data_IF_115581901820
#
_entry.id   IF_115581901820
#
_cell.length_a   1.000
_cell.length_b   1.000
_cell.length_c   1.000
_cell.angle_alpha   90.00
_cell.angle_beta   90.00
_cell.angle_gamma   90.00
#
_symmetry.space_group_name_H-M   'P 1'
#
loop_
_entity.id
_entity.type
_entity.pdbx_description
1 polymer ?
#
# COMPACT_ATOMS: atom_id res chain seq x y z
N UNK A 1 -35.72 -8.58 -6.34
CA UNK A 1 -35.27 -8.77 -4.62
C UNK A 1 -33.58 -8.03 -4.84
N UNK A 2 -33.36 -7.08 -4.11
CA UNK A 2 -32.03 -6.26 -4.39
C UNK A 2 -31.57 -7.78 -3.38
N UNK A 3 -30.60 -7.99 -3.78
CA UNK A 3 -29.69 -8.68 -3.15
C UNK A 3 -28.56 -7.92 -2.65
N UNK A 4 -28.72 -7.76 -0.69
CA UNK A 4 -27.96 -6.54 -0.97
C UNK A 4 -26.00 -7.08 -0.91
N UNK A 5 -25.51 -6.03 -0.89
CA UNK A 5 -24.35 -6.50 -1.72
C UNK A 5 -23.50 -6.82 -0.25
N UNK A 6 -23.41 -8.17 -0.42
CA UNK A 6 -21.96 -8.48 0.76
C UNK A 6 -21.16 -7.78 0.63
N UNK A 7 -21.29 -7.46 1.57
CA UNK A 7 -19.59 -6.67 2.04
C UNK A 7 -18.69 -7.83 2.22
N UNK A 8 -17.23 -7.66 1.41
CA UNK A 8 -16.28 -8.42 0.96
C UNK A 8 -15.25 -8.23 2.45
N UNK A 9 -15.13 -9.33 3.15
CA UNK A 9 -13.73 -9.12 3.42
C UNK A 9 -12.35 -8.26 2.95
N UNK A 10 -11.78 -7.71 3.75
CA UNK A 10 -10.44 -7.11 2.91
C UNK A 10 -9.25 -7.33 3.51
N UNK A 11 -8.33 -7.71 3.14
CA UNK A 11 -7.06 -8.16 3.47
C UNK A 11 -6.17 -7.31 2.65
N UNK A 12 -5.31 -6.02 3.67
CA UNK A 12 -4.46 -5.80 2.91
C UNK A 12 -2.74 -5.78 3.66
N UNK A 13 -2.01 -6.06 2.63
CA UNK A 13 -0.81 -6.78 2.92
C UNK A 13 0.60 -5.58 2.40
N UNK A 14 0.71 -5.08 3.46
CA UNK A 14 1.98 -4.10 3.23
C UNK A 14 2.90 -4.87 3.83
N UNK A 15 4.12 -4.72 2.64
CA UNK A 15 5.62 -4.29 2.97
C UNK A 15 6.45 -3.70 3.53
N UNK A 16 7.65 -3.82 3.85
CA UNK A 16 8.19 -2.44 4.37
C UNK A 16 9.86 -2.59 3.09
N UNK A 17 10.08 -1.48 2.58
CA UNK A 17 11.01 -0.89 1.94
C UNK A 17 11.26 -1.89 0.30
N UNK A 18 10.05 -2.72 0.01
CA UNK A 18 10.02 -3.63 -1.21
C UNK A 18 9.83 -2.80 -2.43
N UNK A 19 10.85 -2.83 -3.38
CA UNK A 19 11.27 -2.27 -4.36
C UNK A 19 9.93 -2.99 -5.86
N UNK A 20 9.72 -2.02 -6.45
CA UNK A 20 8.14 -2.71 -7.46
C UNK A 20 9.18 -3.91 -8.14
N UNK A 21 10.42 -4.30 -8.55
CA UNK A 21 11.49 -5.33 -9.38
C UNK A 21 11.75 -6.24 -8.40
N UNK A 22 11.16 -5.65 -7.08
CA UNK A 22 11.72 -7.26 -6.54
C UNK A 22 10.81 -8.30 -6.19
N UNK A 23 10.20 -8.52 -7.59
CA UNK A 23 9.70 -9.92 -7.91
C UNK A 23 9.51 -10.82 -8.89
N UNK A 24 9.43 -12.15 -9.21
CA UNK A 24 9.44 -12.25 -10.50
C UNK A 24 8.42 -12.25 -11.80
N UNK A 25 7.33 -12.24 -11.18
CA UNK A 25 6.14 -11.59 -11.84
C UNK A 25 5.99 -10.38 -12.46
N UNK A 26 7.38 -9.31 -11.96
CA UNK A 26 7.89 -7.82 -12.41
C UNK A 26 9.02 -8.24 -13.44
N UNK A 27 9.32 -8.86 -14.04
CA UNK A 27 10.22 -9.74 -15.02
C UNK A 27 11.80 -9.53 -14.25
N UNK A 28 11.74 -9.73 -12.92
CA UNK A 28 13.29 -9.88 -12.06
C UNK A 28 13.40 -11.66 -12.74
N UNK A 29 14.71 -11.83 -13.60
CA UNK A 29 15.24 -13.44 -13.76
C UNK A 29 15.79 -13.72 -12.33
N UNK A 30 16.47 -13.15 -11.51
CA UNK A 30 17.29 -13.39 -10.39
C UNK A 30 16.44 -13.34 -9.43
N UNK A 31 15.12 -13.58 -9.51
CA UNK A 31 14.24 -13.93 -8.25
C UNK A 31 13.59 -14.81 -8.98
N UNK A 32 13.17 -15.39 -7.58
CA UNK A 32 12.05 -16.67 -7.08
C UNK A 32 10.77 -16.63 -6.12
N UNK A 33 9.91 -15.78 -6.53
CA UNK A 33 8.86 -15.30 -6.12
C UNK A 33 7.26 -15.74 -6.02
N UNK A 34 6.95 -17.49 -6.16
CA UNK A 34 6.04 -18.01 -6.60
C UNK A 34 4.56 -18.07 -6.42
N UNK A 35 4.43 -17.29 -5.05
CA UNK A 35 3.39 -17.12 -4.09
C UNK A 35 2.60 -15.55 -4.69
N UNK A 36 4.09 -14.75 -5.14
CA UNK A 36 3.48 -13.38 -5.21
C UNK A 36 2.73 -13.62 -6.77
N UNK A 37 3.81 -14.62 -7.68
CA UNK A 37 3.38 -14.72 -8.91
C UNK A 37 2.09 -15.41 -9.27
N UNK A 38 1.61 -16.35 -8.25
CA UNK A 38 0.28 -16.52 -8.62
C UNK A 38 -0.35 -16.28 -8.10
N UNK A 39 -1.03 -14.93 -7.02
CA UNK A 39 -1.20 -13.64 -6.55
C UNK A 39 -1.58 -12.83 -8.02
N UNK A 40 -0.58 -12.61 -8.61
CA UNK A 40 -0.82 -11.87 -10.09
C UNK A 40 -1.13 -12.31 -11.04
N UNK A 41 -0.87 -14.03 -10.88
CA UNK A 41 -1.74 -14.47 -11.89
C UNK A 41 -3.15 -14.97 -12.07
N UNK A 42 -3.69 -15.05 -10.46
CA UNK A 42 -5.26 -14.86 -10.57
C UNK A 42 -5.87 -13.59 -10.17
N UNK A 43 -5.24 -13.13 -10.16
CA UNK A 43 -6.07 -10.64 -9.88
C UNK A 43 -5.69 -10.00 -10.80
N UNK A 44 -5.18 -8.82 -10.09
CA UNK A 44 -4.83 -7.71 -10.93
C UNK A 44 -3.20 -7.02 -10.81
N UNK A 45 -1.95 -6.92 -11.41
CA UNK A 45 -1.19 -6.50 -11.23
C UNK A 45 -0.65 -5.03 -11.88
N UNK A 46 -0.78 -4.04 -10.80
CA UNK A 46 -0.66 -2.67 -11.51
C UNK A 46 0.75 -2.61 -11.66
N UNK A 47 1.07 -2.56 -12.95
CA UNK A 47 2.64 -2.03 -13.08
C UNK A 47 2.88 -0.90 -12.62
N UNK A 48 2.12 0.51 -13.04
CA UNK A 48 2.52 1.91 -12.43
C UNK A 48 1.68 2.24 -11.34
N UNK A 49 1.85 1.74 -10.22
CA UNK A 49 1.62 2.24 -9.10
C UNK A 49 2.34 3.03 -8.12
N UNK A 50 1.97 4.44 -7.53
CA UNK A 50 2.20 5.22 -7.50
C UNK A 50 1.90 6.16 -6.00
N UNK A 51 3.24 5.81 -4.96
CA UNK A 51 2.78 6.40 -3.59
C UNK A 51 2.63 8.02 -3.62
N UNK A 52 2.24 8.21 -1.90
CA UNK A 52 1.83 9.65 -2.46
C UNK A 52 3.40 10.65 -2.09
N UNK A 53 3.97 9.79 -1.21
CA UNK A 53 5.49 10.51 -1.12
C UNK A 53 6.57 9.21 -1.04
N UNK A 54 7.49 9.45 -1.61
CA UNK A 54 8.86 8.42 -1.70
C UNK A 54 9.73 8.26 -0.60
N UNK A 55 8.20 8.89 0.97
CA UNK A 55 9.25 8.28 2.30
C UNK A 55 8.28 7.52 2.87
N UNK A 56 8.69 6.28 3.75
CA UNK A 56 7.67 5.70 4.90
C UNK A 56 6.92 6.29 5.57
N UNK A 57 7.78 7.30 6.29
CA UNK A 57 6.56 7.61 7.38
C UNK A 57 5.53 8.73 6.65
N UNK A 58 5.61 9.47 5.19
CA UNK A 58 4.46 10.04 5.20
C UNK A 58 4.00 9.42 4.17
N UNK A 59 4.41 8.24 3.53
CA UNK A 59 3.57 7.50 2.70
C UNK A 59 2.56 6.47 3.40
N UNK A 60 3.07 6.03 4.76
CA UNK A 60 2.19 5.14 5.35
C UNK A 60 1.13 6.06 6.53
N UNK A 61 1.30 7.32 6.60
CA UNK A 61 0.66 8.27 7.25
C UNK A 61 -0.32 8.74 5.90
N UNK A 62 -0.33 8.74 4.88
CA UNK A 62 -1.45 8.86 3.67
C UNK A 62 -2.35 7.73 3.70
N UNK A 63 -1.56 6.46 3.69
CA UNK A 63 -2.37 5.20 3.91
C UNK A 63 -3.44 5.24 4.81
N UNK A 64 -3.04 5.48 6.10
CA UNK A 64 -3.88 5.31 7.30
C UNK A 64 -5.04 6.29 7.23
N UNK A 65 -4.68 7.36 6.72
CA UNK A 65 -5.84 8.73 7.04
C UNK A 65 -6.53 9.07 6.08
N UNK A 66 -6.18 8.41 4.94
CA UNK A 66 -6.70 9.41 3.37
C UNK A 66 -6.23 10.17 2.88
N UNK A 67 -5.63 11.13 3.77
CA UNK A 67 -5.04 12.35 3.51
C UNK A 67 -3.42 12.41 2.76
N UNK A 68 -3.05 13.75 2.07
CA UNK A 68 -2.12 13.75 1.45
C UNK A 68 -1.14 14.22 2.73
N UNK A 69 0.58 13.90 2.55
CA UNK A 69 1.73 14.84 3.47
C UNK A 69 1.48 15.74 3.79
N UNK A 70 1.08 16.90 2.95
CA UNK A 70 0.70 17.76 2.82
C UNK A 70 -0.55 18.94 4.17
N UNK A 71 -1.48 17.61 4.22
CA UNK A 71 -2.36 17.46 5.17
C UNK A 71 -1.94 17.54 6.42
N UNK A 72 -1.82 15.96 6.14
CA UNK A 72 -0.83 15.27 7.38
C UNK A 72 -0.05 16.19 8.38
N UNK A 73 0.73 17.02 7.60
CA UNK A 73 2.05 17.77 8.05
C UNK A 73 3.40 16.38 8.40
N UNK A 74 2.83 15.71 7.82
CA UNK A 74 3.87 14.12 8.04
C UNK A 74 4.83 14.29 6.64
N UNK A 75 6.01 15.23 7.23
CA UNK A 75 7.12 15.04 5.94
C UNK A 75 8.24 14.46 5.57
N UNK A 76 8.57 13.90 6.88
CA UNK A 76 9.48 13.42 6.99
C UNK A 76 9.65 12.30 7.57
N UNK A 77 10.29 11.07 7.76
CA UNK A 77 10.00 9.79 9.04
C UNK A 77 10.54 10.07 10.17
N UNK A 78 9.89 10.01 11.08
CA UNK A 78 9.71 10.38 12.39
C UNK A 78 9.20 11.13 12.72
N UNK A 79 8.53 12.30 12.22
CA UNK A 79 7.53 13.44 12.61
C UNK A 79 6.29 12.64 12.97
N UNK A 80 5.63 13.36 14.33
CA UNK A 80 4.65 12.83 14.58
C UNK A 80 3.30 13.22 13.71
N UNK A 81 2.53 12.89 13.73
CA UNK A 81 1.30 12.62 13.19
C UNK A 81 0.23 13.50 14.02
N UNK A 82 -0.33 14.29 13.20
CA UNK A 82 -1.29 15.83 13.60
C UNK A 82 -2.22 14.80 14.25
N UNK A 83 -2.72 15.17 16.03
CA UNK A 83 -3.23 14.27 17.00
C UNK A 83 -4.88 14.31 16.38
N UNK A 84 -5.69 15.83 15.35
CA UNK A 84 -6.63 15.91 14.64
C UNK A 84 -7.05 14.33 13.89
N UNK A 85 -5.71 14.04 13.21
CA UNK A 85 -5.66 12.78 12.46
C UNK A 85 -5.58 11.37 12.69
N UNK A 86 -5.40 11.28 14.05
CA UNK A 86 -5.10 9.98 14.19
C UNK A 86 -6.19 9.42 14.56
N UNK A 87 -5.46 7.73 13.62
CA UNK A 87 -7.23 7.13 13.56
C UNK A 87 -7.22 6.23 15.19
N UNK A 88 -8.31 6.14 15.31
CA UNK A 88 -8.69 5.32 15.92
C UNK A 88 -8.85 3.82 15.40
N UNK A 89 -7.91 3.41 16.23
CA UNK A 89 -7.57 1.68 16.35
C UNK A 89 -8.67 1.16 17.40
#
# INVERSE_FOLDING_TARGET
>A
MAHAAERPNIIYIFTDQHTANAMSCAGNPDLHTPNLDRLAAAGIMFQNAYCTAPLSGPSRGAMFTGCYPGTTGLLVNGAPLQESLQTRT
#
